data_IF_547567395093
#
_entry.id   IF_547567395093
#
_cell.length_a   1.000
_cell.length_b   1.000
_cell.length_c   1.000
_cell.angle_alpha   90.00
_cell.angle_beta   90.00
_cell.angle_gamma   90.00
#
_symmetry.space_group_name_H-M   'P 1'
#
loop_
_entity.id
_entity.type
_entity.pdbx_description
1 polymer ?
#
# COMPACT_ATOMS: atom_id res chain seq x y z
N UNK A 1 -2.32 -25.15 12.01
CA UNK A 1 -3.23 -24.88 12.61
C UNK A 1 -4.54 -25.47 12.04
N UNK A 2 -4.99 -26.58 12.48
CA UNK A 2 -6.36 -26.73 11.12
C UNK A 2 -7.43 -26.71 11.77
N UNK A 3 -8.81 -27.09 10.97
CA UNK A 3 -10.43 -27.26 11.71
C UNK A 3 -10.87 -25.80 11.17
N UNK A 4 -12.35 -26.25 10.63
CA UNK A 4 -13.03 -25.72 10.76
C UNK A 4 -14.01 -24.72 9.68
N UNK A 5 -15.16 -25.33 9.08
CA UNK A 5 -16.49 -25.24 8.15
C UNK A 5 -16.31 -23.69 8.32
N UNK A 6 -16.31 -23.18 6.72
CA UNK A 6 -16.87 -22.10 6.29
C UNK A 6 -18.31 -21.81 5.69
N UNK A 7 -19.01 -22.37 6.14
CA UNK A 7 -20.67 -22.52 5.70
C UNK A 7 -21.49 -21.23 6.73
N UNK A 8 -21.78 -20.07 5.54
CA UNK A 8 -22.61 -19.63 6.27
C UNK A 8 -22.08 -18.15 6.06
N UNK A 9 -20.93 -17.52 5.07
CA UNK A 9 -20.87 -15.97 5.02
C UNK A 9 -21.61 -15.25 4.28
N UNK A 10 -23.13 -15.31 4.23
CA UNK A 10 -23.86 -13.93 3.60
C UNK A 10 -23.67 -12.43 4.09
N UNK A 11 -23.56 -12.42 5.64
CA UNK A 11 -24.07 -11.23 6.34
C UNK A 11 -23.23 -10.81 6.87
N UNK A 12 -21.93 -10.92 6.92
CA UNK A 12 -20.81 -10.50 7.51
C UNK A 12 -19.83 -9.81 6.57
N UNK A 13 -19.68 -9.38 5.63
CA UNK A 13 -18.23 -9.18 4.80
C UNK A 13 -17.98 -8.11 5.00
N UNK A 14 -18.71 -6.89 6.02
CA UNK A 14 -18.26 -5.58 6.35
C UNK A 14 -16.50 -5.71 6.37
N UNK A 15 -15.86 -6.72 7.03
CA UNK A 15 -14.78 -6.47 7.46
C UNK A 15 -13.39 -7.72 7.35
N UNK A 16 -13.63 -8.22 6.08
CA UNK A 16 -12.47 -8.68 5.55
C UNK A 16 -11.10 -8.54 4.89
N UNK A 17 -10.14 -8.08 5.82
CA UNK A 17 -8.65 -7.33 5.39
C UNK A 17 -8.58 -8.83 4.69
N UNK A 18 -8.57 -8.08 2.75
CA UNK A 18 -7.44 -9.19 2.04
C UNK A 18 -5.88 -8.85 2.53
N UNK A 19 -5.21 -9.83 2.90
CA UNK A 19 -4.02 -9.23 3.03
C UNK A 19 -2.88 -10.06 1.79
N UNK A 20 -2.71 -9.12 0.50
CA UNK A 20 -2.86 -9.41 -0.58
C UNK A 20 -0.87 -9.71 -0.38
N UNK A 21 -0.28 -10.08 -1.52
CA UNK A 21 1.44 -10.57 -1.70
C UNK A 21 1.98 -9.22 -1.42
N UNK A 22 1.15 -8.03 -1.63
CA UNK A 22 1.89 -6.77 -1.98
C UNK A 22 2.53 -6.24 -0.94
N UNK A 23 1.41 -5.56 -0.02
CA UNK A 23 1.63 -5.05 1.21
C UNK A 23 2.93 -5.11 2.00
N UNK A 24 3.09 -6.45 2.07
CA UNK A 24 4.43 -7.21 2.78
C UNK A 24 5.45 -6.92 2.02
N UNK A 25 5.57 -6.82 0.74
CA UNK A 25 6.84 -6.54 -0.01
C UNK A 25 7.28 -5.04 -0.16
N UNK A 26 6.17 -4.48 -0.31
CA UNK A 26 6.17 -2.50 0.34
C UNK A 26 7.17 -2.56 1.64
N UNK A 27 6.55 -3.36 2.82
CA UNK A 27 7.45 -3.64 4.37
C UNK A 27 8.33 -3.86 4.18
N UNK A 28 9.10 -4.86 3.29
CA UNK A 28 10.43 -5.59 3.28
C UNK A 28 11.12 -4.28 2.68
N UNK A 29 10.72 -4.23 1.49
CA UNK A 29 11.76 -2.93 0.97
C UNK A 29 11.52 -1.85 1.63
N UNK A 30 10.75 -1.19 2.29
CA UNK A 30 10.95 0.07 3.03
C UNK A 30 12.40 -0.33 4.43
N UNK A 31 12.08 -1.27 4.90
CA UNK A 31 13.08 -1.50 6.02
C UNK A 31 14.51 -2.15 5.26
N UNK A 32 14.33 -2.75 4.11
CA UNK A 32 15.60 -2.90 3.45
C UNK A 32 16.57 -1.57 2.77
N UNK A 33 15.67 -0.71 2.59
CA UNK A 33 16.18 0.94 1.94
C UNK A 33 16.19 1.72 2.99
N UNK A 34 15.95 1.55 4.31
CA UNK A 34 15.93 2.85 5.49
C UNK A 34 16.89 2.81 5.99
N UNK A 35 17.43 4.07 5.58
CA UNK A 35 18.50 5.30 5.98
C UNK A 35 18.10 6.23 6.57
N UNK A 36 19.15 7.25 7.34
CA UNK A 36 18.96 8.59 7.50
C UNK A 36 19.60 9.26 6.29
N UNK A 37 19.49 10.41 5.82
CA UNK A 37 20.24 11.13 5.25
C UNK A 37 21.24 11.44 5.82
N UNK A 38 22.34 12.63 5.98
CA UNK A 38 23.07 13.65 6.72
C UNK A 38 22.29 14.90 6.38
N UNK A 39 21.61 15.32 5.72
CA UNK A 39 20.37 16.28 5.31
C UNK A 39 19.12 16.49 6.53
N UNK A 40 18.90 14.82 6.64
CA UNK A 40 17.76 14.69 7.58
C UNK A 40 18.20 14.60 8.71
N UNK A 41 19.61 14.50 9.77
CA UNK A 41 20.65 14.88 10.45
C UNK A 41 20.48 15.97 10.84
N UNK A 42 21.07 16.99 9.87
CA UNK A 42 21.34 18.33 10.08
C UNK A 42 20.14 18.49 10.30
N UNK A 43 19.08 18.67 9.67
CA UNK A 43 17.57 19.24 9.66
C UNK A 43 17.11 18.76 11.12
N UNK A 44 17.24 17.82 11.82
CA UNK A 44 17.05 17.24 13.64
C UNK A 44 17.91 18.15 14.30
N UNK A 45 19.09 18.32 13.82
CA UNK A 45 19.86 19.05 14.76
C UNK A 45 19.64 20.65 14.84
N UNK A 46 19.08 21.31 13.50
CA UNK A 46 19.21 22.67 13.53
C UNK A 46 17.51 23.17 14.17
N UNK A 47 16.29 22.02 14.04
CA UNK A 47 14.95 22.78 14.07
C UNK A 47 14.86 21.70 15.43
N UNK A 48 15.39 21.01 16.16
CA UNK A 48 14.46 20.51 17.13
C UNK A 48 14.67 21.45 18.64
N UNK A 49 14.18 22.20 19.11
CA UNK A 49 14.14 22.80 20.39
C UNK A 49 14.36 22.66 21.44
N UNK A 50 15.23 21.15 21.62
CA UNK A 50 15.89 20.16 22.45
C UNK A 50 17.14 20.40 22.23
N UNK A 51 18.11 21.41 23.02
CA UNK A 51 19.66 20.78 22.72
C UNK A 51 19.75 19.01 22.48
N UNK A 52 20.18 18.62 21.39
CA UNK A 52 20.26 17.12 21.05
C UNK A 52 21.59 16.80 21.41
N UNK A 53 21.80 15.85 22.23
CA UNK A 53 23.15 15.45 22.89
C UNK A 53 24.01 14.80 21.37
N UNK A 54 25.23 14.66 21.04
CA UNK A 54 25.98 14.43 20.20
C UNK A 54 25.80 13.07 19.66
N UNK A 55 25.87 12.63 21.21
CA UNK A 55 25.67 10.97 21.04
C UNK A 55 24.54 10.48 20.80
N UNK A 56 23.15 11.03 20.50
CA UNK A 56 22.07 10.46 20.23
C UNK A 56 22.74 10.97 18.74
N UNK A 57 22.75 12.47 18.04
CA UNK A 57 23.19 12.18 16.86
C UNK A 57 23.91 10.98 15.94
N UNK A 58 24.71 10.88 16.90
CA UNK A 58 25.89 9.57 16.50
C UNK A 58 24.96 7.40 16.13
N UNK A 59 24.05 8.06 17.31
CA UNK A 59 23.18 7.00 17.24
C UNK A 59 21.91 6.98 16.28
N UNK A 60 21.69 7.79 15.63
CA UNK A 60 20.45 8.56 14.60
C UNK A 60 21.54 7.74 13.12
N UNK A 61 23.19 7.96 12.97
CA UNK A 61 23.73 8.04 12.10
C UNK A 61 24.20 6.45 11.49
N UNK A 62 23.71 5.71 12.76
CA UNK A 62 24.22 4.01 12.48
C UNK A 62 22.87 3.55 12.90
N UNK A 63 22.16 4.26 13.11
CA UNK A 63 20.72 3.26 12.36
C UNK A 63 20.52 2.44 11.44
N UNK A 64 20.46 0.86 11.86
CA UNK A 64 20.35 0.01 10.68
C UNK A 64 19.36 -0.90 11.32
N UNK A 65 18.67 -1.28 10.69
CA UNK A 65 17.16 -2.29 10.84
C UNK A 65 17.31 -3.93 10.70
N UNK A 66 18.49 -3.85 10.94
CA UNK A 66 19.45 -5.84 10.61
C UNK A 66 18.98 -6.20 11.80
N UNK A 67 18.63 -5.90 12.76
CA UNK A 67 18.08 -6.46 14.67
C UNK A 67 16.84 -6.58 14.35
N UNK A 68 16.21 -6.26 13.75
CA UNK A 68 14.53 -6.37 13.30
C UNK A 68 14.12 -7.39 12.94
N UNK A 69 13.02 -8.08 13.40
CA UNK A 69 12.10 -9.38 13.04
C UNK A 69 11.10 -8.72 12.55
N UNK A 70 10.50 -9.89 12.05
CA UNK A 70 8.69 -9.34 11.40
C UNK A 70 8.11 -10.57 11.14
N UNK A 71 7.55 -10.60 11.61
CA UNK A 71 6.05 -11.92 11.73
C UNK A 71 5.19 -11.22 11.06
N UNK A 72 4.66 -11.89 9.78
CA UNK A 72 3.55 -11.41 9.09
C UNK A 72 2.80 -12.78 8.81
N UNK A 73 1.29 -12.52 8.86
CA UNK A 73 0.36 -13.54 8.51
C UNK A 73 0.40 -14.30 6.75
N UNK A 74 -0.07 -15.54 6.74
CA UNK A 74 0.38 -15.90 5.20
C UNK A 74 -0.28 -15.07 3.99
N UNK A 75 0.46 -15.22 3.23
CA UNK A 75 -0.27 -13.80 1.67
C UNK A 75 -1.52 -15.05 1.56
N UNK A 76 -2.76 -14.30 1.23
CA UNK A 76 -3.23 -14.21 0.61
C UNK A 76 -4.66 -14.76 1.88
N UNK A 77 -4.45 -14.94 3.40
CA UNK A 77 -5.14 -14.99 3.99
C UNK A 77 -6.33 -13.89 4.10
N UNK A 78 -7.49 -14.34 4.88
CA UNK A 78 -8.35 -13.39 5.20
C UNK A 78 -8.41 -13.08 6.88
N UNK A 79 -8.40 -11.57 6.90
CA UNK A 79 -7.92 -11.25 8.73
C UNK A 79 -9.54 -10.76 8.84
N UNK A 80 -9.59 -11.14 10.68
CA UNK A 80 -10.14 -10.60 10.97
C UNK A 80 -10.01 -9.23 11.95
N UNK A 81 -11.03 -8.48 12.69
CA UNK A 81 -10.67 -7.69 13.70
C UNK A 81 -10.06 -8.24 14.74
N UNK A 82 -9.18 -7.68 15.91
CA UNK A 82 -8.45 -8.15 17.02
C UNK A 82 -7.37 -9.10 16.62
N UNK A 83 -7.32 -9.50 15.49
CA UNK A 83 -6.18 -10.42 15.18
C UNK A 83 -4.98 -9.72 14.46
N UNK A 84 -3.55 -10.32 15.13
CA UNK A 84 -2.62 -8.79 14.04
C UNK A 84 -1.91 -9.39 13.20
N UNK A 85 -1.57 -8.67 12.11
CA UNK A 85 -1.48 -8.41 10.91
C UNK A 85 0.04 -8.81 10.84
N UNK A 86 0.51 -7.65 11.48
CA UNK A 86 2.02 -7.92 11.43
C UNK A 86 2.58 -8.06 13.16
N UNK A 87 3.74 -8.59 13.70
CA UNK A 87 4.06 -8.23 14.81
C UNK A 87 5.73 -8.00 14.74
N UNK A 88 6.60 -7.26 15.02
CA UNK A 88 7.79 -6.66 15.04
C UNK A 88 8.43 -6.94 16.04
N UNK A 89 9.87 -7.43 15.90
CA UNK A 89 10.72 -7.52 17.09
C UNK A 89 11.99 -6.87 16.80
N UNK A 90 12.39 -5.91 18.13
CA UNK A 90 13.97 -5.61 17.56
C UNK A 90 13.74 -4.54 18.78
N UNK A 91 15.21 -3.70 18.87
CA UNK A 91 14.92 -2.41 19.09
C UNK A 91 14.51 -1.44 19.88
N UNK A 92 13.77 -0.96 20.69
CA UNK A 92 12.84 -0.36 20.73
C UNK A 92 12.40 0.99 20.32
N UNK A 93 13.90 1.95 20.27
CA UNK A 93 13.94 2.55 19.19
C UNK A 93 13.81 2.92 18.45
N UNK A 94 14.24 1.19 17.49
CA UNK A 94 14.00 1.30 15.91
C UNK A 94 12.68 0.76 15.73
N UNK A 95 11.86 0.40 16.36
CA UNK A 95 10.61 -0.34 16.27
C UNK A 95 9.84 1.00 16.37
N UNK A 96 10.20 1.17 17.11
CA UNK A 96 9.06 2.73 17.08
C UNK A 96 9.04 3.70 16.26
N UNK A 97 10.78 3.72 15.27
CA UNK A 97 10.82 4.50 14.46
C UNK A 97 9.79 4.27 12.97
N UNK A 98 9.55 2.85 13.14
CA UNK A 98 9.31 1.94 11.88
C UNK A 98 7.67 2.24 12.75
N UNK A 99 7.01 1.92 13.02
CA UNK A 99 5.60 2.04 13.54
C UNK A 99 5.01 3.09 12.52
N UNK A 100 5.05 4.33 11.95
CA UNK A 100 4.33 5.34 11.43
C UNK A 100 4.60 4.47 10.08
N UNK A 101 5.03 4.06 9.41
CA UNK A 101 5.39 3.92 7.81
C UNK A 101 4.32 2.69 7.60
N UNK A 102 5.13 1.56 8.51
CA UNK A 102 3.93 0.50 8.67
C UNK A 102 2.92 0.34 8.73
N UNK A 103 2.01 1.24 9.47
CA UNK A 103 0.85 1.38 9.86
C UNK A 103 0.14 2.50 8.61
N UNK A 104 0.84 3.10 8.17
CA UNK A 104 0.32 4.02 6.35
C UNK A 104 0.31 2.96 5.43
N UNK A 105 1.40 1.33 5.52
CA UNK A 105 1.85 1.31 4.11
C UNK A 105 0.71 -0.13 4.13
N UNK A 106 0.19 -0.88 5.66
CA UNK A 106 -0.62 -1.64 5.93
C UNK A 106 -2.36 -1.30 5.85
N UNK A 107 -2.38 -0.30 6.64
CA UNK A 107 -3.92 0.43 6.39
C UNK A 107 -4.31 0.76 5.16
N UNK A 108 -3.25 1.81 4.28
CA UNK A 108 -3.75 1.64 2.72
C UNK A 108 -4.00 0.34 2.22
N UNK A 109 -3.10 -0.21 2.20
CA UNK A 109 -3.30 -1.73 1.12
C UNK A 109 -4.38 -2.32 1.43
N UNK A 110 -4.86 -2.55 2.61
CA UNK A 110 -6.02 -3.17 3.03
C UNK A 110 -7.11 -2.98 2.80
N UNK A 111 -7.21 -1.37 3.06
CA UNK A 111 -8.25 -0.23 2.58
C UNK A 111 -8.69 -0.56 1.22
N UNK A 112 -7.93 -0.22 0.06
CA UNK A 112 -7.76 -0.37 -1.09
C UNK A 112 -8.48 -1.77 -1.27
N UNK A 113 -8.01 -2.93 -1.51
CA UNK A 113 -8.04 -4.15 -1.48
C UNK A 113 -9.36 -4.91 -0.94
N UNK A 114 -9.49 -4.27 0.20
CA UNK A 114 -10.97 -4.71 0.89
C UNK A 114 -12.06 -3.98 0.09
N UNK A 115 -11.95 -2.88 -0.42
CA UNK A 115 -12.84 -2.04 -0.98
C UNK A 115 -13.34 -2.26 -2.50
N UNK A 116 -11.97 -3.19 -3.06
CA UNK A 116 -12.00 -3.77 -4.34
C UNK A 116 -12.32 -4.80 -4.15
N UNK A 117 -12.70 -5.63 -2.99
CA UNK A 117 -13.36 -6.64 -3.27
C UNK A 117 -14.92 -6.72 -2.78
N UNK A 118 -15.08 -5.59 -2.25
CA UNK A 118 -16.72 -5.56 -2.07
C UNK A 118 -17.19 -4.72 -2.94
N UNK A 119 -16.62 -4.19 -4.04
CA UNK A 119 -17.14 -4.19 -5.61
C UNK A 119 -16.87 -5.16 -6.32
N UNK A 120 -16.07 -5.80 -6.21
CA UNK A 120 -15.96 -7.16 -6.98
C UNK A 120 -17.22 -8.37 -6.21
N UNK A 121 -17.81 -8.56 -5.04
CA UNK A 121 -18.73 -8.82 -5.08
C UNK A 121 -19.99 -8.43 -5.16
N UNK A 122 -20.14 -7.38 -5.40
CA UNK A 122 -21.43 -6.79 -5.25
C UNK A 122 -21.82 -6.78 -7.00
N UNK A 123 -20.52 -6.50 -7.70
CA UNK A 123 -20.45 -6.66 -9.67
C UNK A 123 -20.59 -7.90 -10.11
N UNK A 124 -20.71 -8.95 -9.26
CA UNK A 124 -20.33 -10.17 -9.54
C UNK A 124 -19.48 -10.69 -10.94
N UNK A 125 -19.14 -12.45 -10.74
CA UNK A 125 -17.98 -12.62 -11.57
C UNK A 125 -17.99 -12.13 -12.88
N UNK A 126 -19.20 -12.08 -13.84
CA UNK A 126 -19.07 -11.95 -15.21
C UNK A 126 -18.91 -10.49 -15.51
N UNK A 127 -18.52 -9.38 -14.88
CA UNK A 127 -18.64 -8.14 -15.24
C UNK A 127 -17.09 -8.03 -15.22
N UNK A 128 -17.03 -7.16 -16.16
CA UNK A 128 -15.34 -6.56 -16.06
C UNK A 128 -15.18 -5.26 -15.27
N UNK A 129 -14.22 -5.20 -14.15
CA UNK A 129 -13.91 -3.91 -13.23
C UNK A 129 -12.90 -3.26 -13.80
N UNK A 130 -13.16 -1.77 -13.88
CA UNK A 130 -11.91 -1.10 -14.46
C UNK A 130 -11.41 -0.01 -13.17
N UNK A 131 -10.55 0.15 -13.10
CA UNK A 131 -10.08 1.21 -11.94
C UNK A 131 -9.71 2.35 -13.19
N UNK A 132 -9.89 4.01 -12.52
CA UNK A 132 -10.22 4.81 -13.00
C UNK A 132 -9.67 5.61 -11.82
N UNK A 133 -9.20 5.60 -10.82
CA UNK A 133 -9.01 6.43 -9.41
C UNK A 133 -7.66 7.02 -9.79
N UNK A 134 -6.52 6.74 -10.82
CA UNK A 134 -5.57 7.47 -10.60
C UNK A 134 -5.36 9.33 -10.35
N UNK A 135 -6.24 10.21 -11.35
CA UNK A 135 -6.70 11.16 -11.17
C UNK A 135 -7.17 11.82 -9.77
N UNK A 136 -7.50 10.99 -8.82
CA UNK A 136 -7.61 11.43 -6.83
C UNK A 136 -6.82 10.49 -6.25
N UNK A 137 -5.86 10.04 -6.63
CA UNK A 137 -5.49 9.15 -5.86
C UNK A 137 -4.29 10.39 -5.28
N UNK A 138 -3.85 9.79 -3.77
CA UNK A 138 -3.23 10.36 -2.86
C UNK A 138 -1.91 10.58 -3.43
N UNK A 139 -0.99 11.50 -3.91
CA UNK A 139 0.52 11.54 -3.53
C UNK A 139 0.80 10.69 -4.62
N UNK A 140 2.24 10.62 -5.12
CA UNK A 140 2.87 10.31 -6.30
C UNK A 140 2.82 8.48 -6.16
N UNK A 141 2.88 8.07 -5.17
CA UNK A 141 2.69 6.47 -5.13
C UNK A 141 1.35 5.85 -5.01
N UNK A 142 0.32 6.63 -4.11
CA UNK A 142 -0.55 6.54 -4.21
C UNK A 142 -1.72 6.07 -5.19
N UNK A 143 -1.48 6.61 -6.45
CA UNK A 143 -1.56 6.25 -7.71
C UNK A 143 -1.61 4.93 -7.71
N UNK A 144 0.10 4.74 -8.06
CA UNK A 144 0.74 2.86 -8.66
C UNK A 144 0.18 2.26 -7.34
N UNK A 145 -0.09 1.95 -5.80
CA UNK A 145 -0.06 1.68 -5.08
C UNK A 145 -1.94 0.82 -4.83
N UNK A 146 -2.52 2.26 -5.27
CA UNK A 146 -3.94 2.28 -5.22
C UNK A 146 -4.07 1.16 -6.74
N UNK A 147 -4.00 1.27 -7.97
CA UNK A 147 -4.36 0.70 -8.81
C UNK A 147 -3.95 -0.74 -8.61
N UNK A 148 -2.71 -1.41 -8.11
CA UNK A 148 -1.97 -2.54 -7.34
C UNK A 148 -2.70 -3.41 -6.68
N UNK A 149 -3.14 -2.48 -5.58
CA UNK A 149 -4.30 -2.96 -4.43
C UNK A 149 -5.51 -3.20 -4.76
N UNK A 150 -6.08 -2.54 -5.84
CA UNK A 150 -7.22 -2.46 -6.47
C UNK A 150 -7.50 -3.98 -7.42
N UNK A 151 -6.49 -4.46 -8.09
CA UNK A 151 -6.36 -5.70 -8.99
C UNK A 151 -6.51 -6.51 -8.31
N UNK A 152 -5.52 -6.79 -6.98
CA UNK A 152 -5.85 -7.66 -5.80
C UNK A 152 -6.73 -8.34 -5.63
N UNK A 153 -7.76 -7.41 -4.71
CA UNK A 153 -8.99 -7.01 -4.68
C UNK A 153 -9.66 -7.28 -5.72
N UNK A 154 -9.43 -7.66 -6.79
CA UNK A 154 -10.27 -8.55 -7.79
C UNK A 154 -10.83 -7.45 -8.68
N UNK A 155 -10.08 -6.33 -9.03
CA UNK A 155 -10.17 -5.62 -10.42
C UNK A 155 -10.11 -6.08 -11.64
N UNK A 156 -10.52 -5.61 -12.68
CA UNK A 156 -9.72 -6.71 -14.11
C UNK A 156 -8.70 -6.01 -14.82
N UNK A 157 -8.75 -4.24 -14.29
CA UNK A 157 -8.10 -3.38 -15.38
C UNK A 157 -7.98 -2.05 -14.90
N UNK A 158 -6.64 -1.53 -15.39
CA UNK A 158 -6.55 -0.09 -14.67
C UNK A 158 -5.86 0.86 -15.49
N UNK A 159 -6.12 2.32 -15.33
CA UNK A 159 -5.91 3.50 -16.02
C UNK A 159 -4.25 3.06 -16.56
N UNK A 160 -3.63 3.17 -15.10
CA UNK A 160 -2.69 3.23 -14.87
C UNK A 160 -1.16 2.55 -15.67
N UNK A 161 -0.88 3.37 -16.77
CA UNK A 161 0.05 2.09 -17.12
C UNK A 161 1.45 2.21 -17.06
N UNK A 162 2.06 2.47 -15.86
CA UNK A 162 3.37 2.56 -15.20
C UNK A 162 2.75 0.68 -14.61
N UNK A 163 1.86 0.84 -13.78
CA UNK A 163 1.63 -0.55 -13.41
C UNK A 163 1.17 -1.59 -14.25
N UNK A 164 0.48 -1.30 -15.36
CA UNK A 164 0.17 -2.13 -16.20
C UNK A 164 1.02 -2.80 -16.88
N UNK A 165 1.84 -2.40 -17.62
CA UNK A 165 2.83 -2.55 -17.94
C UNK A 165 3.79 -3.68 -17.39
N UNK A 166 3.87 -3.72 -15.45
CA UNK A 166 4.67 -4.53 -15.06
C UNK A 166 4.00 -5.32 -14.55
N UNK A 167 2.66 -6.11 -14.40
CA UNK A 167 2.27 -6.97 -13.85
C UNK A 167 1.26 -7.76 -14.84
N UNK A 168 0.40 -7.21 -15.81
CA UNK A 168 -0.75 -7.60 -16.71
C UNK A 168 -0.55 -7.66 -18.18
N UNK A 169 0.49 -7.03 -18.79
CA UNK A 169 0.88 -7.12 -20.42
C UNK A 169 -0.78 -7.74 -21.15
N UNK A 170 -1.58 -7.36 -20.44
CA UNK A 170 -3.47 -7.16 -20.85
C UNK A 170 -3.13 -5.74 -21.89
N UNK A 171 -4.20 -5.89 -22.49
CA UNK A 171 -4.49 -4.09 -23.69
C UNK A 171 -5.14 -3.55 -22.76
N UNK A 172 -4.77 -2.45 -21.94
CA UNK A 172 -5.66 -1.45 -21.31
C UNK A 172 -6.66 -1.11 -22.72
N UNK A 173 -8.10 -1.20 -22.59
CA UNK A 173 -9.20 -0.52 -23.15
C UNK A 173 -9.13 1.12 -22.53
N UNK A 174 -8.55 2.02 -23.22
CA UNK A 174 -8.26 3.63 -23.01
C UNK A 174 -9.42 3.89 -23.51
N UNK A 175 -10.21 4.83 -23.24
CA UNK A 175 -10.87 6.21 -23.43
C UNK A 175 -10.40 7.28 -23.62
N UNK A 176 -10.99 7.55 -24.89
CA UNK A 176 -10.39 9.47 -24.96
C UNK A 176 -10.69 9.91 -23.63
N UNK A 177 -10.16 10.87 -23.68
CA UNK A 177 -10.51 12.33 -22.57
C UNK A 177 -11.22 12.97 -23.35
N UNK A 178 -12.54 13.50 -22.60
CA UNK A 178 -13.06 14.70 -23.03
C UNK A 178 -12.55 15.71 -23.61
N UNK A 179 -11.29 15.95 -23.27
CA UNK A 179 -10.43 17.13 -23.51
C UNK A 179 -10.14 16.89 -25.27
N UNK A 180 -9.71 15.81 -25.24
CA UNK A 180 -9.23 15.21 -27.10
C UNK A 180 -10.42 15.63 -27.75
N UNK A 181 -11.56 15.77 -27.46
CA UNK A 181 -12.76 16.31 -27.97
C UNK A 181 -12.60 17.54 -28.65
N UNK A 182 -12.07 18.67 -27.30
CA UNK A 182 -12.61 20.17 -27.07
C UNK A 182 -10.73 20.55 -28.08
N UNK A 183 -9.63 19.80 -28.17
CA UNK A 183 -8.94 20.48 -28.95
C UNK A 183 -9.00 20.39 -30.69
N UNK A 184 -9.65 18.66 -30.87
CA UNK A 184 -10.60 18.79 -32.51
C UNK A 184 -11.34 20.31 -32.96
N UNK A 185 -11.90 21.00 -31.69
CA UNK A 185 -12.73 22.34 -31.77
C UNK A 185 -12.16 23.30 -32.03
N UNK A 186 -10.67 23.39 -30.99
CA UNK A 186 -10.20 24.54 -31.58
C UNK A 186 -8.85 24.38 -32.72
N UNK A 187 -8.71 23.69 -33.31
CA UNK A 187 -7.88 23.45 -34.46
C UNK A 187 -8.94 23.91 -35.72
N UNK A 188 -9.70 23.67 -35.96
CA UNK A 188 -10.87 23.57 -36.85
C UNK A 188 -11.84 25.20 -36.68
N UNK A 189 -11.21 26.17 -36.38
CA UNK A 189 -11.62 27.96 -36.12
C UNK A 189 -10.14 28.46 -37.11
#
# INVERSE_FOLDING_TARGET
MHTGKLANIKNKLCLICIFGRTPLEECVRFVTNYKLTKEDIDYIKNNLSVSCEDGFLDYLRGIDCSDVEFYAIPKGSVVFLKVPLLRIEGPIAVVQLLETPFVYLINFASLVSTNAARHRFVAGKPKTLLEFGLRRAQGPDGGVGASKYSYIGGFDATSDRIHYVAILLRPIKVSWPHSHMHWHFLITF
#
